data_IF_099718280698
#
_entry.id   IF_099718280698
#
_cell.length_a   1.000
_cell.length_b   1.000
_cell.length_c   1.000
_cell.angle_alpha   90.00
_cell.angle_beta   90.00
_cell.angle_gamma   90.00
#
_symmetry.space_group_name_H-M   'P 1'
#
loop_
_entity.id
_entity.type
_entity.pdbx_description
1 polymer ?
#
# COMPACT_ATOMS: atom_id res chain seq x y z
N UNK A 1 5.81 65.30 51.84
CA UNK A 1 6.65 64.31 51.40
C UNK A 1 5.67 63.44 51.11
N UNK A 2 5.94 62.80 49.92
CA UNK A 2 4.77 61.85 49.01
C UNK A 2 4.91 60.67 49.67
N UNK A 3 3.36 60.39 49.87
CA UNK A 3 2.57 59.18 50.13
C UNK A 3 2.78 58.48 48.81
N UNK A 4 3.67 57.37 48.46
CA UNK A 4 3.82 56.54 47.08
C UNK A 4 2.83 55.36 47.48
N UNK A 5 1.84 55.13 46.65
CA UNK A 5 1.00 54.52 46.28
C UNK A 5 1.33 52.87 45.67
N UNK A 6 1.43 51.74 46.26
CA UNK A 6 1.91 50.29 46.16
C UNK A 6 0.81 50.30 44.80
N UNK A 7 1.35 49.86 43.68
CA UNK A 7 0.50 48.88 42.60
C UNK A 7 0.79 47.58 42.89
N UNK A 8 -0.67 47.14 42.85
CA UNK A 8 -0.62 45.46 43.03
C UNK A 8 -0.14 44.72 41.50
N UNK A 9 0.70 43.79 41.54
CA UNK A 9 0.40 43.33 39.72
C UNK A 9 -0.32 42.05 39.78
N UNK A 10 -1.52 43.01 39.68
CA UNK A 10 -2.41 41.65 39.09
C UNK A 10 -2.27 41.14 37.62
N UNK A 11 -1.57 40.58 37.19
CA UNK A 11 -1.68 40.34 35.68
C UNK A 11 -0.75 38.93 35.51
N UNK A 12 -1.28 37.76 36.41
CA UNK A 12 -0.43 36.51 35.88
C UNK A 12 -1.43 35.48 35.68
N UNK A 13 -2.45 35.68 36.13
CA UNK A 13 -3.64 34.43 35.96
C UNK A 13 -4.53 34.40 34.92
N UNK A 14 -4.45 35.26 34.31
CA UNK A 14 -5.28 35.57 33.25
C UNK A 14 -4.68 34.60 31.90
N UNK A 15 -3.76 34.56 31.69
CA UNK A 15 -2.56 34.14 30.51
C UNK A 15 -2.53 32.28 30.91
N UNK A 16 -2.89 31.79 31.87
CA UNK A 16 -2.52 30.57 31.93
C UNK A 16 -4.22 30.19 31.62
N UNK A 17 -5.34 30.69 31.80
CA UNK A 17 -6.31 30.44 31.93
C UNK A 17 -6.85 30.36 29.63
N UNK A 18 -6.46 30.83 29.38
CA UNK A 18 -6.40 30.96 28.15
C UNK A 18 -5.56 29.88 27.37
N UNK A 19 -4.49 29.57 27.80
CA UNK A 19 -3.77 28.44 27.28
C UNK A 19 -4.30 27.33 27.79
N UNK A 20 -5.03 26.80 29.22
CA UNK A 20 -5.22 25.88 29.24
C UNK A 20 -6.43 25.29 28.48
N UNK A 21 -7.20 26.55 27.92
CA UNK A 21 -8.61 26.12 27.32
C UNK A 21 -7.97 25.97 25.52
N UNK A 22 -6.87 26.21 25.11
CA UNK A 22 -6.47 25.97 24.14
C UNK A 22 -5.66 24.82 23.95
N UNK A 23 -4.97 24.39 24.91
CA UNK A 23 -5.00 22.90 25.18
C UNK A 23 -5.79 22.12 24.82
N UNK A 24 -7.16 22.38 26.01
CA UNK A 24 -7.89 21.28 25.90
C UNK A 24 -9.39 21.68 24.53
N UNK A 25 -8.97 22.33 24.12
CA UNK A 25 -9.61 22.34 22.51
C UNK A 25 -8.61 21.48 21.90
N UNK A 26 -7.35 21.49 21.67
CA UNK A 26 -6.89 20.54 20.67
C UNK A 26 -6.92 19.09 21.15
N UNK A 27 -6.82 19.19 22.78
CA UNK A 27 -7.03 17.92 22.97
C UNK A 27 -8.48 17.01 22.40
N UNK A 28 -9.29 17.44 22.32
CA UNK A 28 -10.75 17.35 22.34
C UNK A 28 -10.64 17.27 19.99
N UNK A 29 -10.10 17.93 19.16
CA UNK A 29 -10.14 17.90 18.23
C UNK A 29 -9.25 16.64 17.68
N UNK A 30 -8.28 16.45 18.78
CA UNK A 30 -7.70 15.34 18.45
C UNK A 30 -8.35 14.03 18.28
N UNK A 31 -8.70 13.72 19.84
CA UNK A 31 -9.72 13.05 20.37
C UNK A 31 -10.54 12.83 19.62
N UNK A 32 -11.40 13.71 18.90
CA UNK A 32 -12.25 13.87 17.79
C UNK A 32 -11.67 12.96 16.68
N UNK A 33 -11.06 13.97 16.04
CA UNK A 33 -9.92 13.16 14.50
C UNK A 33 -9.94 11.46 14.83
N UNK A 34 -9.19 11.19 15.98
CA UNK A 34 -8.71 9.48 17.04
C UNK A 34 -10.65 8.55 16.35
N UNK A 35 -11.62 9.11 17.13
CA UNK A 35 -12.48 8.73 16.80
C UNK A 35 -12.97 8.38 15.45
N UNK A 36 -12.85 9.75 14.79
CA UNK A 36 -13.68 9.31 13.13
C UNK A 36 -12.63 8.37 12.39
N UNK A 37 -11.16 8.62 12.30
CA UNK A 37 -10.41 7.53 11.49
C UNK A 37 -10.86 6.09 12.02
N UNK A 38 -10.82 5.57 13.76
CA UNK A 38 -11.53 4.31 14.16
C UNK A 38 -12.68 4.39 13.99
N UNK A 39 -13.42 5.08 13.60
CA UNK A 39 -14.93 4.24 13.10
C UNK A 39 -14.97 4.34 11.90
N UNK A 40 -13.81 5.22 10.76
CA UNK A 40 -14.06 4.70 9.15
C UNK A 40 -12.94 3.60 9.06
N UNK A 41 -12.05 2.67 10.18
CA UNK A 41 -11.27 1.77 9.68
C UNK A 41 -12.40 0.63 10.14
N UNK A 42 -13.43 0.45 11.19
CA UNK A 42 -14.48 -0.02 11.18
C UNK A 42 -15.31 -0.28 9.90
N UNK A 43 -15.75 0.55 9.28
CA UNK A 43 -16.74 0.55 8.12
C UNK A 43 -15.91 -0.22 6.97
N UNK A 44 -14.60 -0.13 6.70
CA UNK A 44 -13.80 0.07 5.53
C UNK A 44 -13.70 -1.86 6.07
N UNK A 45 -12.86 -2.61 7.06
CA UNK A 45 -13.31 -3.38 7.72
C UNK A 45 -14.51 -4.21 7.18
N UNK A 46 -15.80 -3.94 7.47
CA UNK A 46 -16.67 -4.45 7.44
C UNK A 46 -17.18 -4.73 5.52
N UNK A 47 -16.48 -3.42 5.04
CA UNK A 47 -16.75 -3.50 3.44
C UNK A 47 -15.80 -4.43 2.56
N UNK A 48 -14.87 -4.54 3.15
CA UNK A 48 -13.77 -5.76 2.77
C UNK A 48 -13.75 -7.06 3.47
N UNK A 49 -14.44 -7.39 4.51
CA UNK A 49 -14.90 -8.53 5.59
C UNK A 49 -15.20 -9.88 4.18
N UNK A 50 -14.64 -10.66 3.47
CA UNK A 50 -15.06 -11.65 2.82
C UNK A 50 -14.68 -11.44 1.35
N UNK A 51 -13.87 -10.65 1.12
CA UNK A 51 -13.07 -10.34 -0.15
C UNK A 51 -11.10 -10.49 0.38
N UNK A 52 -11.19 -9.45 1.51
CA UNK A 52 -9.46 -10.00 2.27
C UNK A 52 -9.79 -10.56 3.49
N UNK A 53 -8.70 -11.74 3.79
CA UNK A 53 -8.64 -12.60 4.94
C UNK A 53 -8.17 -10.99 6.06
N UNK A 54 -8.64 -12.15 7.18
CA UNK A 54 -8.01 -11.46 8.30
C UNK A 54 -6.51 -10.79 8.40
N UNK A 55 -6.01 -12.15 7.32
CA UNK A 55 -4.28 -11.69 7.88
C UNK A 55 -3.96 -10.24 6.88
N UNK A 56 -4.40 -9.98 6.01
CA UNK A 56 -4.17 -9.06 4.65
C UNK A 56 -5.19 -7.57 5.99
N UNK A 57 -6.08 -8.12 6.45
CA UNK A 57 -6.36 -6.58 6.95
C UNK A 57 -5.56 -6.08 8.05
N UNK A 58 -5.21 -6.76 8.92
CA UNK A 58 -4.13 -7.21 9.94
C UNK A 58 -2.74 -5.86 9.45
N UNK A 59 -2.43 -5.98 8.14
CA UNK A 59 -1.25 -5.46 7.25
C UNK A 59 -1.41 -4.62 6.83
N UNK A 60 -2.95 -3.83 6.84
CA UNK A 60 -3.61 -2.23 6.08
C UNK A 60 -2.46 -1.17 6.63
N UNK A 61 -2.24 -1.15 7.75
CA UNK A 61 -1.66 0.20 8.17
C UNK A 61 -0.30 0.25 7.93
N UNK A 62 0.26 -1.00 7.82
CA UNK A 62 1.93 -1.51 7.47
C UNK A 62 2.30 -1.10 6.04
N UNK A 63 0.66 -2.25 5.61
CA UNK A 63 0.98 -1.69 3.57
C UNK A 63 1.11 0.25 3.72
N UNK A 64 0.20 0.76 4.03
CA UNK A 64 -0.05 2.00 4.31
C UNK A 64 1.22 3.06 4.35
N UNK A 65 1.49 2.77 5.54
CA UNK A 65 2.67 3.39 5.80
C UNK A 65 3.94 3.42 4.91
N UNK A 66 4.24 1.93 4.48
CA UNK A 66 5.05 2.02 3.16
C UNK A 66 4.51 2.52 1.83
N UNK A 67 3.22 1.95 1.50
CA UNK A 67 2.83 3.24 0.28
C UNK A 67 3.16 4.66 0.52
N UNK A 68 2.69 5.27 1.55
CA UNK A 68 3.11 6.55 1.77
C UNK A 68 4.84 6.88 1.63
N UNK A 69 5.34 5.86 2.14
CA UNK A 69 7.18 6.87 2.39
C UNK A 69 7.82 6.38 0.72
N UNK A 70 6.95 5.50 0.01
CA UNK A 70 7.12 5.71 -1.49
C UNK A 70 6.30 6.49 -2.27
N UNK A 71 5.56 7.40 -2.01
CA UNK A 71 4.53 8.22 -2.31
C UNK A 71 3.33 7.46 -2.97
N UNK A 72 3.51 6.58 -2.95
CA UNK A 72 2.33 5.70 -3.74
C UNK A 72 0.65 5.47 -2.58
N UNK A 73 0.66 6.13 -1.63
CA UNK A 73 -0.07 6.13 -0.81
C UNK A 73 -1.86 5.62 -1.68
N UNK A 74 -2.15 5.90 -2.05
CA UNK A 74 -3.18 5.91 -3.37
C UNK A 74 -3.52 4.52 -3.88
N UNK A 75 -2.25 3.58 -3.57
CA UNK A 75 -2.74 2.40 -4.05
C UNK A 75 -2.56 1.28 -2.98
N UNK A 76 -2.70 1.79 -1.59
CA UNK A 76 -2.97 0.83 -0.98
C UNK A 76 -4.29 -0.11 -0.90
N UNK A 77 -5.39 -0.34 -1.46
CA UNK A 77 -5.90 -1.20 -1.43
C UNK A 77 -5.38 -2.13 -3.17
N UNK A 78 -4.97 -1.15 -3.31
CA UNK A 78 -4.24 -2.84 -4.87
C UNK A 78 -2.94 -3.37 -4.03
N UNK A 79 -1.97 -2.73 -2.68
CA UNK A 79 -1.33 -3.30 -2.76
C UNK A 79 -2.07 -4.93 -1.74
N UNK A 80 -2.76 -4.60 -1.10
CA UNK A 80 -3.67 -5.23 -0.24
C UNK A 80 -3.95 -6.44 -1.07
N UNK A 81 -4.79 -5.99 -2.26
CA UNK A 81 -4.76 -7.00 -3.60
C UNK A 81 -4.02 -7.79 -4.35
N UNK A 82 -2.46 -7.40 -4.24
CA UNK A 82 -1.25 -8.13 -4.53
C UNK A 82 -1.17 -9.08 -3.59
N UNK A 83 -0.80 -8.71 -2.12
CA UNK A 83 -1.44 -9.26 -1.10
C UNK A 83 -1.90 -10.75 -0.50
N UNK A 84 -3.15 -10.36 -1.02
CA UNK A 84 -4.06 -11.15 -1.26
C UNK A 84 -4.06 -12.43 -2.13
N UNK A 85 -3.14 -11.92 -3.48
CA UNK A 85 -2.79 -12.86 -4.34
C UNK A 85 -1.26 -13.68 -3.91
N UNK A 86 -0.81 -13.29 -3.35
CA UNK A 86 0.81 -13.39 -3.52
C UNK A 86 0.51 -14.32 -2.37
N UNK A 87 -0.38 -14.58 -0.93
CA UNK A 87 -0.09 -15.29 0.48
C UNK A 87 -1.58 -15.04 0.97
N UNK A 88 -2.22 -14.05 0.86
CA UNK A 88 -3.85 -13.95 1.24
C UNK A 88 -3.21 -13.75 2.91
N UNK A 89 -2.15 -12.92 2.88
CA UNK A 89 -1.48 -12.43 4.43
C UNK A 89 -0.79 -13.58 5.22
N UNK A 90 -0.77 -14.94 4.61
CA UNK A 90 -0.13 -15.66 5.28
C UNK A 90 1.82 -15.83 4.91
N UNK A 91 1.91 -16.61 6.40
CA UNK A 91 3.46 -16.82 6.51
C UNK A 91 4.30 -15.74 7.01
N UNK A 92 5.81 -15.30 6.42
CA UNK A 92 6.58 -14.56 7.16
C UNK A 92 7.14 -13.73 5.84
N UNK A 93 6.96 -14.15 4.24
CA UNK A 93 7.18 -13.47 3.04
C UNK A 93 5.55 -13.25 2.38
N UNK A 94 4.61 -11.88 3.49
CA UNK A 94 3.31 -12.01 2.73
C UNK A 94 3.27 -11.21 1.64
N UNK A 95 4.46 -10.27 0.90
CA UNK A 95 4.17 -9.76 -0.24
C UNK A 95 5.11 -10.61 -1.15
N UNK A 96 5.29 -12.35 -0.99
CA UNK A 96 6.41 -13.22 -1.87
C UNK A 96 7.21 -11.93 -1.78
N UNK A 97 8.34 -11.37 -1.60
CA UNK A 97 9.08 -10.61 -2.33
C UNK A 97 10.41 -10.44 -2.10
N UNK A 98 10.58 -11.86 -1.44
CA UNK A 98 12.25 -12.66 -1.17
C UNK A 98 13.06 -12.72 -2.26
N UNK A 99 12.55 -12.84 -3.71
CA UNK A 99 13.51 -13.01 -5.17
C UNK A 99 13.71 -11.20 -5.54
N UNK A 100 12.59 -10.59 -5.16
CA UNK A 100 12.98 -8.91 -5.09
C UNK A 100 14.76 -8.24 -5.58
N UNK A 101 14.60 -7.49 -6.43
CA UNK A 101 15.98 -6.62 -6.27
C UNK A 101 16.42 -6.23 -5.31
N UNK A 102 15.20 -5.83 -4.62
CA UNK A 102 15.53 -4.58 -3.06
C UNK A 102 15.75 -5.34 -1.59
N UNK A 103 15.26 -6.71 -1.95
CA UNK A 103 16.03 -7.53 -1.21
C UNK A 103 17.18 -7.62 -0.47
N UNK A 104 17.93 -7.28 0.15
CA UNK A 104 19.08 -7.19 0.53
C UNK A 104 20.13 -7.75 1.97
N UNK A 105 18.56 -8.33 2.77
CA UNK A 105 18.70 -9.01 4.09
C UNK A 105 18.92 -10.26 3.62
N UNK A 106 17.63 -10.88 2.98
CA UNK A 106 17.64 -12.78 2.80
C UNK A 106 17.92 -13.03 1.89
N UNK A 107 18.23 -14.31 1.41
CA UNK A 107 18.62 -14.61 0.26
C UNK A 107 17.34 -14.71 -0.79
N UNK A 108 17.94 -14.63 -1.91
CA UNK A 108 16.86 -14.69 -3.25
C UNK A 108 16.50 -15.86 -3.43
N UNK A 109 15.68 -16.05 -2.85
CA UNK A 109 15.01 -17.63 -2.89
C UNK A 109 13.45 -17.65 -2.30
N UNK A 110 12.23 -18.66 -3.09
CA UNK A 110 11.43 -18.07 -2.66
C UNK A 110 10.91 -18.83 -1.30
N UNK A 111 10.30 -17.44 -0.61
CA UNK A 111 9.70 -17.58 0.69
C UNK A 111 10.92 -17.73 2.11
N UNK A 112 11.78 -16.97 1.17
CA UNK A 112 13.46 -16.84 1.72
C UNK A 112 13.30 -15.53 3.47
N UNK A 113 12.47 -14.29 3.31
CA UNK A 113 12.17 -13.46 4.30
C UNK A 113 11.68 -14.19 5.43
N UNK A 114 12.18 -14.03 6.60
CA UNK A 114 11.40 -14.34 7.81
C UNK A 114 10.94 -13.53 8.39
N UNK A 115 11.15 -12.38 8.12
CA UNK A 115 10.02 -11.12 8.69
C UNK A 115 9.16 -10.25 7.63
N UNK A 116 7.53 -10.40 8.22
CA UNK A 116 6.57 -10.18 7.34
C UNK A 116 6.49 -8.07 6.94
N UNK A 117 7.16 -7.16 8.49
CA UNK A 117 7.07 -6.02 7.86
C UNK A 117 8.31 -5.80 6.99
N UNK A 118 9.72 -6.57 7.02
CA UNK A 118 10.61 -6.12 5.80
C UNK A 118 9.79 -6.63 4.14
N UNK A 119 8.83 -8.17 4.69
CA UNK A 119 8.66 -8.76 3.21
C UNK A 119 7.65 -7.29 2.55
N UNK A 120 6.77 -6.55 3.41
CA UNK A 120 5.75 -5.37 3.01
C UNK A 120 6.36 -4.33 2.65
N UNK A 121 7.78 -3.79 3.16
CA UNK A 121 8.70 -3.16 3.05
C UNK A 121 9.14 -3.06 1.56
N UNK A 122 9.48 -4.45 1.64
CA UNK A 122 10.28 -4.62 -0.41
C UNK A 122 9.48 -4.65 -1.23
N UNK A 123 8.47 -5.26 -0.99
CA UNK A 123 7.01 -5.46 -1.65
C UNK A 123 6.28 -4.22 -2.14
N UNK A 124 6.47 -3.48 -1.80
CA UNK A 124 5.53 -1.97 -1.79
C UNK A 124 6.75 -1.73 -2.16
N UNK A 125 8.09 -1.29 -2.18
CA UNK A 125 8.86 -0.93 -2.69
C UNK A 125 9.52 -1.02 -4.19
N UNK A 126 9.55 -2.22 -4.07
CA UNK A 126 9.38 -2.78 -5.80
C UNK A 126 8.18 -2.87 -6.34
N UNK A 127 7.19 -2.54 -6.18
CA UNK A 127 6.10 -2.22 -6.99
C UNK A 127 5.88 -0.24 -6.85
N UNK A 128 6.44 0.25 -6.38
CA UNK A 128 6.51 1.72 -6.80
C UNK A 128 7.26 1.90 -8.17
N UNK A 129 8.86 0.88 -8.10
CA UNK A 129 9.57 1.18 -9.31
C UNK A 129 8.92 0.46 -10.40
N UNK A 130 7.63 -0.39 -10.30
CA UNK A 130 6.74 -0.90 -11.09
C UNK A 130 5.53 0.02 -11.71
N UNK A 131 5.08 0.72 -10.91
CA UNK A 131 4.19 1.94 -11.33
C UNK A 131 5.50 2.97 -11.65
N UNK A 132 6.28 3.39 -11.73
CA UNK A 132 7.16 4.32 -12.32
C UNK A 132 7.57 3.87 -13.91
N UNK A 133 7.97 2.84 -13.73
CA UNK A 133 8.38 2.00 -15.18
C UNK A 133 7.35 1.90 -16.25
N UNK A 134 6.10 1.32 -15.68
CA UNK A 134 4.39 1.72 -16.58
C UNK A 134 3.80 2.88 -16.83
N UNK A 135 4.73 4.06 -16.00
CA UNK A 135 4.25 5.45 -16.04
C UNK A 135 2.88 5.92 -15.69
N UNK A 136 2.57 4.53 -15.23
CA UNK A 136 1.02 4.71 -13.94
C UNK A 136 1.04 6.15 -13.49
N UNK A 137 0.15 6.85 -12.99
CA UNK A 137 0.06 7.87 -12.65
C UNK A 137 -1.28 8.33 -11.59
N UNK A 138 -2.08 7.45 -11.91
CA UNK A 138 -2.85 7.54 -10.60
C UNK A 138 -3.62 5.81 -10.42
N UNK A 139 -4.27 5.26 -9.41
CA UNK A 139 -5.10 3.76 -9.36
C UNK A 139 -6.41 4.06 -10.83
N UNK A 140 -6.68 5.24 -11.14
CA UNK A 140 -7.70 5.39 -12.22
C UNK A 140 -6.85 4.93 -13.73
N UNK A 141 -5.92 4.99 -13.90
CA UNK A 141 -5.20 4.82 -14.87
C UNK A 141 -5.09 3.10 -15.28
N UNK A 142 -6.37 2.32 -15.26
CA UNK A 142 -6.11 0.96 -14.90
C UNK A 142 -5.06 -0.09 -16.27
N UNK A 143 -5.13 0.86 -17.57
CA UNK A 143 -4.29 -0.06 -18.24
C UNK A 143 -2.60 0.13 -18.02
N UNK A 144 -2.31 1.40 -17.72
CA UNK A 144 -0.71 0.98 -16.87
C UNK A 144 -0.84 0.67 -15.64
N UNK A 145 -2.03 0.35 -14.54
CA UNK A 145 -1.68 -0.06 -13.11
C UNK A 145 -1.73 -1.83 -13.75
N UNK A 146 -2.13 -1.99 -14.73
CA UNK A 146 -2.22 -3.80 -15.07
C UNK A 146 -0.88 -3.92 -15.46
N UNK A 147 -0.54 -3.19 -16.33
CA UNK A 147 1.20 -3.37 -16.82
C UNK A 147 2.20 -3.28 -15.58
N UNK A 148 2.18 -2.25 -14.29
CA UNK A 148 2.46 -2.62 -12.83
C UNK A 148 3.01 -3.52 -12.41
N UNK A 149 1.64 -4.17 -11.98
CA UNK A 149 0.87 -5.66 -11.21
C UNK A 149 1.76 -6.32 -12.16
N UNK A 150 1.20 -6.62 -13.20
CA UNK A 150 2.40 -7.86 -14.16
C UNK A 150 3.38 -7.81 -14.10
N UNK A 151 4.19 -6.42 -14.09
CA UNK A 151 5.52 -6.42 -13.69
C UNK A 151 6.01 -6.46 -12.97
N UNK A 152 5.47 -6.54 -11.84
CA UNK A 152 5.43 -7.36 -10.29
C UNK A 152 5.97 -8.70 -10.58
N UNK A 153 5.08 -9.32 -10.99
CA UNK A 153 5.19 -10.80 -11.12
C UNK A 153 6.02 -11.24 -11.82
N UNK A 154 6.46 -10.63 -13.26
CA UNK A 154 7.35 -11.07 -14.08
C UNK A 154 8.90 -10.57 -13.85
N UNK A 155 8.81 -9.25 -13.06
CA UNK A 155 9.80 -8.60 -13.21
C UNK A 155 9.78 -7.40 -13.73
N UNK A 156 10.52 -6.55 -13.30
CA UNK A 156 10.40 -5.34 -14.17
C UNK A 156 10.76 -5.01 -15.55
N UNK A 157 11.46 -6.04 -16.11
CA UNK A 157 12.04 -6.42 -17.48
C UNK A 157 10.56 -6.55 -18.46
N UNK A 158 10.12 -7.14 -17.73
CA UNK A 158 8.55 -7.39 -18.38
C UNK A 158 8.19 -5.96 -19.02
N UNK A 159 7.85 -5.01 -18.53
CA UNK A 159 7.14 -3.49 -18.63
C UNK A 159 7.03 -2.65 -19.63
N UNK A 160 9.08 -2.85 -19.81
CA UNK A 160 9.84 -2.42 -20.88
C UNK A 160 9.41 -3.11 -22.21
N UNK A 161 9.98 -4.12 -21.99
CA UNK A 161 9.42 -5.21 -23.04
C UNK A 161 8.00 -5.05 -23.61
N UNK A 162 6.87 -5.14 -23.03
CA UNK A 162 5.75 -5.15 -23.39
C UNK A 162 4.98 -3.70 -23.64
N UNK A 163 5.95 -2.76 -23.34
CA UNK A 163 5.87 -1.29 -23.84
C UNK A 163 5.96 -1.14 -25.48
N UNK A 164 7.17 -1.69 -25.92
CA UNK A 164 7.71 -1.75 -26.97
C UNK A 164 7.03 -2.34 -28.62
N UNK A 165 6.02 -2.97 -28.01
CA UNK A 165 4.40 -3.97 -28.56
C UNK A 165 3.49 -3.34 -28.51
N UNK A 166 2.98 -1.70 -28.24
CA UNK A 166 2.39 -0.99 -29.09
C UNK A 166 0.69 -1.36 -28.19
N UNK A 167 0.49 -2.05 -26.89
CA UNK A 167 -0.66 -2.38 -26.41
C UNK A 167 -0.36 -2.22 -25.00
N UNK A 168 1.35 -2.32 -24.47
CA UNK A 168 1.30 -2.33 -22.84
C UNK A 168 1.00 -3.60 -22.48
N UNK A 169 -0.07 -4.17 -21.57
CA UNK A 169 -0.24 -5.13 -20.90
C UNK A 169 -1.77 -5.59 -21.85
N UNK A 170 -1.29 -7.05 -21.66
CA UNK A 170 -2.60 -7.82 -22.67
C UNK A 170 -2.35 -8.95 -21.83
N UNK A 171 -3.36 -10.16 -21.59
CA UNK A 171 -2.98 -11.41 -21.45
C UNK A 171 -2.37 -12.09 -22.34
N UNK A 172 -2.49 -11.74 -23.68
CA UNK A 172 -1.88 -12.45 -24.79
C UNK A 172 -0.39 -12.08 -24.77
N UNK A 173 0.33 -10.55 -24.59
CA UNK A 173 1.75 -10.14 -24.14
C UNK A 173 2.28 -10.85 -22.91
N UNK A 174 1.64 -11.22 -21.97
CA UNK A 174 1.66 -11.93 -20.86
C UNK A 174 1.98 -13.20 -20.85
N UNK A 175 1.23 -13.87 -21.85
CA UNK A 175 1.50 -15.40 -22.32
C UNK A 175 2.92 -15.77 -23.22
N UNK A 176 2.83 -14.47 -24.15
CA UNK A 176 4.14 -14.52 -25.20
C UNK A 176 5.22 -14.52 -24.47
N UNK A 177 5.17 -13.42 -23.36
CA UNK A 177 6.57 -13.44 -22.57
C UNK A 177 6.89 -14.32 -21.90
N UNK A 178 6.30 -15.40 -20.58
CA UNK A 178 6.05 -16.38 -19.86
C UNK A 178 6.81 -17.64 -21.29
N UNK A 179 5.91 -17.65 -22.10
CA UNK A 179 6.76 -18.66 -22.62
C UNK A 179 8.15 -18.30 -23.35
N UNK A 180 8.60 -16.96 -23.74
CA UNK A 180 9.56 -16.72 -24.34
C UNK A 180 10.78 -16.93 -22.94
N UNK A 181 10.97 -16.76 -21.91
CA UNK A 181 11.27 -16.83 -20.72
C UNK A 181 11.26 -18.25 -20.32
N UNK A 182 10.56 -19.17 -20.33
CA UNK A 182 10.48 -20.78 -20.02
C UNK A 182 11.09 -21.18 -20.90
N UNK A 183 11.44 -20.85 -22.48
CA UNK A 183 12.40 -21.76 -23.34
C UNK A 183 13.59 -21.32 -23.51
N UNK A 184 14.01 -19.80 -22.77
CA UNK A 184 15.46 -18.96 -22.78
C UNK A 184 16.25 -19.78 -21.63
N UNK A 185 15.23 -19.91 -20.43
CA UNK A 185 16.11 -20.35 -18.85
C UNK A 185 15.81 -21.70 -18.86
N UNK A 186 15.03 -22.11 -19.76
CA UNK A 186 14.68 -24.03 -20.00
C UNK A 186 14.09 -24.38 -18.31
N UNK A 187 13.09 -23.29 -18.12
CA UNK A 187 12.15 -23.53 -17.12
C UNK A 187 10.39 -23.65 -17.56
N UNK A 188 9.69 -24.76 -16.57
CA UNK A 188 8.62 -25.48 -17.13
C UNK A 188 7.36 -24.15 -16.66
N UNK A 189 7.77 -23.68 -15.64
CA UNK A 189 6.89 -22.31 -15.51
C UNK A 189 7.73 -20.90 -15.11
N UNK A 190 7.16 -19.59 -15.72
CA UNK A 190 8.05 -18.37 -15.72
C UNK A 190 6.40 -17.23 -15.23
N UNK A 191 6.33 -17.21 -14.04
CA UNK A 191 5.50 -16.38 -13.32
C UNK A 191 4.44 -16.99 -13.84
N UNK A 192 3.08 -15.90 -13.56
CA UNK A 192 1.47 -15.85 -14.16
C UNK A 192 1.16 -14.84 -15.14
N UNK A 193 1.26 -15.49 -16.25
CA UNK A 193 0.46 -14.84 -17.32
C UNK A 193 -1.03 -13.90 -16.91
N UNK A 194 -1.81 -14.65 -15.82
CA UNK A 194 -3.18 -14.53 -15.62
C UNK A 194 -3.03 -13.29 -14.28
N UNK A 195 -1.93 -13.37 -13.87
CA UNK A 195 -1.56 -12.01 -12.06
C UNK A 195 -2.22 -11.18 -11.74
N UNK A 196 -2.44 -10.31 -13.23
CA UNK A 196 -2.56 -8.75 -13.28
C UNK A 196 -4.86 -9.15 -12.67
N UNK A 197 -4.98 -9.69 -13.64
CA UNK A 197 -6.10 -10.19 -14.02
C UNK A 197 -7.07 -10.71 -12.41
N UNK A 198 -6.16 -11.57 -11.83
CA UNK A 198 -6.08 -12.02 -10.31
C UNK A 198 -6.22 -10.88 -9.38
N UNK A 199 -5.26 -10.24 -9.23
CA UNK A 199 -5.14 -8.93 -8.39
C UNK A 199 -6.67 -8.13 -8.71
N UNK A 200 -6.67 -7.75 -9.88
CA UNK A 200 -7.68 -6.70 -10.41
C UNK A 200 -8.99 -7.07 -9.83
N UNK A 201 -9.27 -8.79 -10.00
CA UNK A 201 -10.35 -8.77 -9.41
C UNK A 201 -10.39 -8.68 -7.90
N UNK A 202 -9.61 -9.03 -6.96
CA UNK A 202 -9.53 -8.68 -5.95
C UNK A 202 -10.00 -7.16 -5.83
N UNK A 203 -9.40 -6.43 -6.16
CA UNK A 203 -9.25 -5.08 -6.67
C UNK A 203 -10.64 -4.15 -6.40
N UNK A 204 -11.59 -4.56 -7.66
CA UNK A 204 -12.58 -4.51 -8.50
C UNK A 204 -13.94 -4.89 -6.91
N UNK A 205 -13.69 -6.16 -6.09
CA UNK A 205 -14.51 -6.20 -5.02
C UNK A 205 -14.28 -5.61 -3.92
N UNK A 206 -12.69 -5.05 -3.53
CA UNK A 206 -12.41 -4.13 -2.54
C UNK A 206 -13.50 -2.75 -2.84
N UNK A 207 -13.61 -2.10 -4.02
CA UNK A 207 -14.15 -1.44 -4.23
C UNK A 207 -15.94 -1.22 -4.38
N UNK A 208 -15.92 -2.08 -4.94
CA UNK A 208 -17.35 -2.48 -5.17
C UNK A 208 -18.12 -2.87 -3.95
N UNK A 209 -17.97 -2.88 -3.14
CA UNK A 209 -18.13 -2.80 -1.59
C UNK A 209 -17.87 -1.99 -0.97
N UNK A 210 -17.06 -0.97 -0.85
CA UNK A 210 -16.85 0.65 -0.78
C UNK A 210 -18.26 1.51 -1.33
N UNK A 211 -18.70 1.27 -2.47
CA UNK A 211 -19.83 2.27 -2.98
C UNK A 211 -20.85 1.70 -2.89
N UNK A 212 -21.31 0.25 -2.33
CA UNK A 212 -22.94 0.14 -2.03
C UNK A 212 -23.26 0.29 -1.00
N UNK A 213 -22.37 1.03 -0.14
CA UNK A 213 -22.30 1.33 1.17
C UNK A 213 -22.44 3.19 1.70
N UNK A 214 -22.31 3.99 0.83
CA UNK A 214 -22.40 5.01 0.87
C UNK A 214 -23.66 5.54 0.38
#
# INVERSE_FOLDING_TARGET
>A
MSKKRKKKHRIKTLGCLSILAVLAIIILIASGCRYLTSYAQTLWESNVSGVLTSAVMDYEPTVRQYARENDIEPYTDILLAMMMQESKGMGNDPMQSSESTHNTVYEKAPGAIEDPDYSIMVGVRYFSDSLDLAECKGPEDLSRLELAIQGYNFGNGYISWARERNEGYTEENARIFSNAMKAELGWDVYGDPEYANKVMRYYEQIQSNQDENE
#
